data_IF_450852307830
#
_entry.id   IF_450852307830
#
_cell.length_a   1.000
_cell.length_b   1.000
_cell.length_c   1.000
_cell.angle_alpha   90.00
_cell.angle_beta   90.00
_cell.angle_gamma   90.00
#
_symmetry.space_group_name_H-M   'P 1'
#
loop_
_entity.id
_entity.type
_entity.pdbx_description
1 polymer ?
#
# COMPACT_ATOMS: atom_id res chain seq x y z
N UNK A 1 -16.28 0.95 8.74
CA UNK A 1 -15.51 1.53 8.63
C UNK A 1 -15.53 2.52 7.04
N UNK A 2 -15.16 3.74 7.13
CA UNK A 2 -15.43 4.51 5.45
C UNK A 2 -13.74 4.88 4.71
N UNK A 3 -13.23 4.15 3.69
CA UNK A 3 -12.08 5.15 3.26
C UNK A 3 -12.14 5.54 1.80
N UNK A 4 -11.03 6.36 1.22
CA UNK A 4 -10.97 6.40 -0.24
C UNK A 4 -10.84 5.96 -1.16
N UNK A 5 -11.92 5.08 -1.98
CA UNK A 5 -12.46 4.02 -2.68
C UNK A 5 -10.92 4.32 -3.89
N UNK A 6 -10.25 5.17 -4.50
CA UNK A 6 -8.59 5.50 -4.97
C UNK A 6 -7.79 4.80 -4.27
N UNK A 7 -7.52 4.29 -3.13
CA UNK A 7 -6.79 4.04 -2.30
C UNK A 7 -6.57 2.27 -2.54
N UNK A 8 -5.99 1.79 -2.79
CA UNK A 8 -5.92 0.01 -2.57
C UNK A 8 -4.79 -0.32 -2.20
N UNK A 9 -5.04 -0.38 -0.69
CA UNK A 9 -4.15 -1.19 0.12
C UNK A 9 -3.60 -3.09 -0.38
N UNK A 10 -4.55 -3.61 -0.47
CA UNK A 10 -5.21 -4.61 -0.90
C UNK A 10 -3.78 -4.98 -1.89
N UNK A 11 -3.46 -4.11 -2.68
CA UNK A 11 -1.99 -4.30 -3.96
C UNK A 11 -0.47 -4.38 -2.75
N UNK A 12 -0.96 -4.01 -1.62
CA UNK A 12 0.36 -4.13 -0.82
C UNK A 12 0.77 -5.25 -0.11
N UNK A 13 -0.11 -6.22 0.18
CA UNK A 13 -0.41 -7.48 0.99
C UNK A 13 0.48 -8.47 0.11
N UNK A 14 1.10 -9.24 0.75
CA UNK A 14 1.71 -10.59 0.36
C UNK A 14 1.00 -11.91 -0.09
N UNK A 15 1.38 -12.22 -1.38
CA UNK A 15 1.07 -12.83 -1.94
C UNK A 15 -0.02 -13.80 -1.49
N UNK A 16 -0.83 -14.97 -2.19
CA UNK A 16 -1.59 -15.71 -1.10
C UNK A 16 -0.54 -17.36 -1.08
N UNK A 17 0.07 -17.32 -2.07
CA UNK A 17 1.29 -18.34 -2.06
C UNK A 17 2.25 -18.06 -1.05
N UNK A 18 2.75 -16.94 -0.61
CA UNK A 18 3.71 -16.54 0.20
C UNK A 18 3.41 -17.46 1.77
N UNK A 19 4.53 -17.68 2.48
CA UNK A 19 4.25 -18.84 3.73
C UNK A 19 4.06 -17.18 5.22
N UNK A 20 3.83 -16.26 4.96
CA UNK A 20 3.70 -14.98 5.77
C UNK A 20 2.05 -14.84 6.18
N UNK A 21 1.39 -15.31 6.70
CA UNK A 21 -0.28 -15.63 6.58
C UNK A 21 -0.51 -14.06 7.56
N UNK A 22 0.54 -13.51 8.87
CA UNK A 22 -0.04 -12.69 9.08
C UNK A 22 0.27 -11.18 8.38
N UNK A 23 0.33 -11.31 7.08
CA UNK A 23 0.44 -10.08 5.72
C UNK A 23 -0.02 -10.27 4.87
N UNK A 24 -1.15 -11.24 4.64
CA UNK A 24 -1.53 -11.75 3.39
C UNK A 24 -3.19 -10.96 3.68
N UNK A 25 -3.34 -9.99 4.28
CA UNK A 25 -4.27 -9.06 4.09
C UNK A 25 -4.34 -7.58 4.80
N UNK A 26 -5.01 -6.89 4.36
CA UNK A 26 -5.19 -5.95 5.02
C UNK A 26 -5.51 -5.81 6.46
N UNK A 27 -4.89 -4.97 7.13
CA UNK A 27 -4.69 -4.72 8.26
C UNK A 27 -6.06 -3.82 8.47
N UNK A 28 -7.15 -3.97 9.31
CA UNK A 28 -7.89 -2.82 10.12
C UNK A 28 -6.91 -2.29 11.31
N UNK A 29 -6.75 -1.01 11.86
CA UNK A 29 -6.11 -0.57 12.76
C UNK A 29 -7.05 0.28 13.70
N UNK A 30 -7.84 -0.24 14.53
CA UNK A 30 -8.76 1.03 14.79
C UNK A 30 -8.75 1.91 15.88
N UNK A 31 -7.33 1.71 16.21
CA UNK A 31 -6.77 2.69 17.64
C UNK A 31 -6.06 3.97 16.50
N UNK A 32 -5.48 3.70 15.61
CA UNK A 32 -4.84 4.32 14.54
C UNK A 32 -5.40 4.66 13.42
N UNK A 33 -6.82 4.44 13.69
CA UNK A 33 -7.98 5.19 12.28
C UNK A 33 -7.30 5.00 11.14
N UNK A 34 -6.78 3.83 10.36
CA UNK A 34 -5.93 3.35 9.71
C UNK A 34 -6.24 1.87 9.25
N UNK A 35 -6.10 1.61 7.40
CA UNK A 35 -5.53 0.54 7.22
C UNK A 35 -4.30 0.46 6.72
N UNK A 36 -3.51 -0.84 7.23
CA UNK A 36 -2.40 -1.27 7.19
C UNK A 36 -2.14 -2.03 6.28
N UNK A 37 -1.10 -2.42 5.18
CA UNK A 37 -0.89 -3.20 4.55
C UNK A 37 0.66 -3.13 3.77
N UNK A 38 1.42 -4.91 4.08
CA UNK A 38 2.59 -4.39 3.73
C UNK A 38 3.22 -6.35 3.37
N UNK A 39 4.09 -6.11 2.30
CA UNK A 39 4.41 -7.62 1.53
C UNK A 39 5.72 -7.61 2.69
N UNK A 40 6.23 -7.06 3.29
CA UNK A 40 7.63 -6.83 3.97
C UNK A 40 8.66 -6.19 2.90
N UNK A 41 7.75 -5.87 2.13
CA UNK A 41 9.09 -4.92 1.43
C UNK A 41 8.84 -3.72 1.11
N UNK A 42 7.35 -3.09 1.24
CA UNK A 42 6.79 -1.90 1.18
C UNK A 42 5.90 -1.99 2.15
N UNK A 43 5.19 -0.88 2.91
CA UNK A 43 4.43 -0.78 3.73
C UNK A 43 3.52 0.43 3.05
N UNK A 44 1.77 0.20 3.29
CA UNK A 44 1.15 1.18 2.85
C UNK A 44 0.22 1.23 4.46
N UNK A 45 -0.06 2.54 4.79
CA UNK A 45 -0.54 2.80 5.82
C UNK A 45 -1.95 4.18 5.46
N UNK A 46 -3.33 3.93 5.22
CA UNK A 46 -4.26 4.99 5.09
C UNK A 46 -5.24 5.20 5.91
N UNK A 47 -5.72 6.62 6.13
CA UNK A 47 -6.40 7.17 6.81
C UNK A 47 -8.30 6.28 6.40
N UNK A 48 -8.82 6.28 7.77
CA UNK A 48 -10.03 5.87 7.79
C UNK A 48 -10.93 6.48 8.65
N UNK A 49 -12.22 6.34 8.24
CA UNK A 49 -12.89 6.95 9.18
C UNK A 49 -13.55 5.77 10.04
N UNK A 50 -13.31 5.21 11.37
CA UNK A 50 -14.23 4.54 12.29
C UNK A 50 -15.50 4.42 12.36
N UNK A 51 -16.25 3.72 12.51
CA UNK A 51 -17.67 3.79 12.82
C UNK A 51 -17.74 2.66 13.92
N UNK A 52 -18.97 2.67 14.66
CA UNK A 52 -19.40 2.31 16.05
C UNK A 52 -19.38 0.80 15.79
N UNK A 53 -18.82 -0.08 16.37
CA UNK A 53 -18.79 -1.86 16.18
C UNK A 53 -17.80 -1.91 15.37
N UNK A 54 -16.98 -1.71 14.46
CA UNK A 54 -15.90 -1.71 13.55
C UNK A 54 -14.56 -2.50 14.76
N UNK A 55 -14.14 -3.82 14.70
CA UNK A 55 -13.04 -4.09 15.35
C UNK A 55 -11.83 -4.30 14.57
N UNK A 56 -10.38 -4.38 15.12
CA UNK A 56 -9.70 -4.38 14.65
C UNK A 56 -9.34 -5.83 13.92
N UNK A 57 -8.47 -6.19 12.66
CA UNK A 57 -8.06 -7.46 12.21
C UNK A 57 -8.13 -7.21 10.80
N UNK A 58 -7.70 -8.59 10.27
CA UNK A 58 -7.37 -8.45 8.59
C UNK A 58 -9.14 -8.63 8.07
N UNK A 59 -8.97 -7.90 6.82
CA UNK A 59 -9.72 -7.53 6.21
C UNK A 59 -9.98 -8.39 4.64
N UNK A 60 -10.68 -9.23 4.37
CA UNK A 60 -10.14 -9.89 2.86
C UNK A 60 -9.92 -8.81 1.27
N UNK A 61 -9.62 -9.02 0.51
CA UNK A 61 -9.23 -8.57 -0.61
C UNK A 61 -10.72 -8.36 -1.34
N UNK A 62 -11.40 -9.32 -1.24
CA UNK A 62 -13.13 -9.51 -1.84
C UNK A 62 -13.57 -8.41 -1.46
N UNK A 63 -14.14 -8.20 -0.24
CA UNK A 63 -14.40 -6.57 0.77
C UNK A 63 -14.43 -5.66 -0.19
N UNK A 64 -13.14 -5.23 -0.35
CA UNK A 64 -12.04 -4.03 -0.87
C UNK A 64 -13.00 -3.75 -2.44
N UNK A 65 -12.59 -5.14 -2.88
CA UNK A 65 -13.23 -4.76 -4.61
C UNK A 65 -14.66 -4.75 -4.31
N UNK A 66 -15.64 -5.51 -4.06
CA UNK A 66 -16.99 -4.93 -3.75
C UNK A 66 -17.66 -4.01 -3.15
N UNK A 67 -16.65 -3.18 -2.70
CA UNK A 67 -17.65 -2.16 -1.89
C UNK A 67 -16.77 -0.84 -2.52
N UNK A 68 -15.79 -1.05 -3.41
CA UNK A 68 -15.70 0.24 -4.32
C UNK A 68 -16.58 0.27 -5.54
N UNK A 69 -17.39 -0.56 -6.09
CA UNK A 69 -18.50 -1.56 -6.68
C UNK A 69 -19.50 -0.33 -6.30
N UNK A 70 -19.92 -0.08 -4.94
CA UNK A 70 -21.12 0.70 -4.73
C UNK A 70 -21.36 2.18 -4.86
N UNK A 71 -20.54 2.94 -4.84
CA UNK A 71 -19.81 4.20 -5.28
C UNK A 71 -20.51 4.52 -6.46
N UNK A 72 -21.52 5.13 -6.39
CA UNK A 72 -21.90 6.21 -7.61
C UNK A 72 -21.22 6.56 -8.86
N UNK A 73 -20.79 7.54 -9.64
CA UNK A 73 -20.07 8.15 -9.99
C UNK A 73 -20.04 8.80 -9.69
N UNK A 74 -18.95 9.12 -9.12
CA UNK A 74 -18.73 10.70 -8.62
C UNK A 74 -18.45 10.33 -6.74
N UNK A 75 -18.55 9.60 -6.75
CA UNK A 75 -18.20 9.17 -4.96
C UNK A 75 -16.95 8.63 -5.01
N UNK A 76 -16.14 9.40 -3.89
CA UNK A 76 -14.96 8.79 -3.33
C UNK A 76 -15.25 7.60 -2.22
N UNK A 77 -15.87 7.53 -1.66
CA UNK A 77 -15.68 7.08 -0.41
C UNK A 77 -16.28 5.44 -0.43
N UNK A 78 -15.74 4.82 0.27
CA UNK A 78 -16.35 2.94 0.60
C UNK A 78 -16.61 2.59 1.37
N UNK A 79 -17.25 2.07 1.90
CA UNK A 79 -17.83 1.78 3.21
C UNK A 79 -17.78 0.25 3.21
N UNK A 80 -17.18 -0.42 4.40
CA UNK A 80 -17.01 -1.40 5.34
C UNK A 80 -17.31 -1.94 6.37
N UNK A 81 -18.65 -2.41 6.99
CA UNK A 81 -18.80 -2.74 8.48
C UNK A 81 -17.67 -4.04 9.17
N UNK A 82 -17.16 -3.90 9.39
CA UNK A 82 -16.23 -4.62 10.30
C UNK A 82 -16.46 -5.01 11.82
N UNK A 83 -17.58 -5.72 12.13
CA UNK A 83 -18.09 -6.64 12.98
C UNK A 83 -18.39 -7.84 12.75
N UNK A 84 -17.15 -8.80 13.18
CA UNK A 84 -16.88 -10.18 13.45
C UNK A 84 -16.96 -11.37 11.50
N UNK A 85 -17.74 -10.08 10.28
CA UNK A 85 -17.18 -10.19 9.08
C UNK A 85 -16.71 -9.23 8.49
N UNK A 86 -16.78 -8.86 7.27
CA UNK A 86 -16.57 -7.83 6.45
C UNK A 86 -17.83 -7.49 5.85
N UNK A 87 -19.16 -6.60 5.96
CA UNK A 87 -19.96 -6.63 5.35
C UNK A 87 -20.14 -5.38 4.47
N UNK A 88 -21.02 -5.47 3.38
CA UNK A 88 -20.74 -4.27 2.19
C UNK A 88 -22.05 -4.15 2.64
N UNK A 89 -22.48 -2.63 2.05
CA UNK A 89 -23.63 -1.93 1.95
C UNK A 89 -24.98 -2.83 1.29
N UNK A 90 -24.38 -3.67 -0.04
CA UNK A 90 -25.24 -3.93 -0.22
C UNK A 90 -25.90 -5.86 0.22
N UNK A 91 -25.40 -6.00 1.12
CA UNK A 91 -25.60 -7.72 1.68
C UNK A 91 -24.06 -8.20 1.72
N UNK A 92 -23.85 -8.04 1.03
CA UNK A 92 -22.27 -9.03 0.70
C UNK A 92 -21.59 -9.08 1.68
N UNK A 93 -21.20 -10.10 2.44
CA UNK A 93 -20.50 -10.75 3.48
C UNK A 93 -18.99 -11.70 3.23
N UNK A 94 -18.19 -10.71 4.16
CA UNK A 94 -17.21 -11.72 3.64
C UNK A 94 -16.37 -12.35 5.07
N UNK A 95 -16.18 -13.57 5.12
CA UNK A 95 -15.69 -13.77 6.29
C UNK A 95 -14.18 -13.01 6.88
N UNK A 96 -13.82 -12.51 7.84
CA UNK A 96 -12.44 -12.00 8.00
C UNK A 96 -11.48 -13.40 8.41
N UNK A 97 -10.34 -12.89 7.42
CA UNK A 97 -9.25 -14.30 7.52
C UNK A 97 -8.76 -14.42 9.47
N UNK A 98 -9.05 -15.75 9.69
CA UNK A 98 -8.06 -16.03 10.74
C UNK A 98 -9.15 -15.40 12.41
N UNK A 99 -10.81 -15.08 12.16
CA UNK A 99 -11.14 -14.30 13.11
C UNK A 99 -11.97 -15.08 13.74
N UNK A 100 -12.53 -16.79 13.49
CA UNK A 100 -12.51 -17.90 13.69
C UNK A 100 -11.77 -18.40 14.74
N UNK A 101 -10.15 -18.39 14.55
CA UNK A 101 -8.97 -18.74 15.55
C UNK A 101 -8.75 -18.04 16.77
N UNK A 102 -8.55 -18.60 17.88
CA UNK A 102 -8.33 -17.98 19.13
C UNK A 102 -7.48 -17.30 19.12
N UNK A 103 -7.74 -15.51 19.80
CA UNK A 103 -6.65 -14.49 19.75
C UNK A 103 -4.87 -15.11 19.90
N UNK A 104 -4.85 -15.80 20.84
CA UNK A 104 -3.37 -16.56 21.22
C UNK A 104 -3.01 -17.07 20.50
N UNK A 105 -3.27 -17.60 19.34
CA UNK A 105 -3.21 -18.17 18.28
C UNK A 105 -2.59 -17.60 16.63
N UNK A 106 -3.83 -16.25 17.00
CA UNK A 106 -4.07 -15.69 15.20
C UNK A 106 -2.99 -15.34 15.11
N UNK A 107 -2.37 -15.29 13.87
CA UNK A 107 -1.08 -14.38 12.92
C UNK A 107 -1.18 -13.38 13.70
N UNK A 108 -0.50 -12.37 14.21
CA UNK A 108 -0.05 -11.15 14.72
C UNK A 108 0.55 -10.76 13.57
N UNK A 109 0.01 -9.02 13.00
CA UNK A 109 0.19 -8.01 12.04
C UNK A 109 1.70 -7.56 12.88
N UNK A 110 2.67 -7.76 12.43
CA UNK A 110 3.78 -6.87 12.27
C UNK A 110 3.88 -5.35 13.07
N UNK A 111 4.26 -4.95 14.11
CA UNK A 111 4.59 -3.29 14.68
C UNK A 111 4.72 -2.72 13.35
N UNK A 112 4.05 -2.37 12.88
CA UNK A 112 4.56 -1.36 11.44
C UNK A 112 4.83 0.27 11.79
N UNK A 113 3.97 0.42 12.92
CA UNK A 113 4.61 1.66 13.38
C UNK A 113 6.24 2.05 13.45
N UNK A 114 6.78 1.00 14.35
CA UNK A 114 8.46 0.70 14.54
C UNK A 114 9.02 1.07 13.13
N UNK A 115 8.29 0.82 11.83
CA UNK A 115 8.75 0.63 10.81
C UNK A 115 8.79 2.08 10.09
N UNK A 116 8.15 3.07 10.31
CA UNK A 116 8.01 4.10 9.98
C UNK A 116 9.10 5.10 10.44
N UNK A 117 9.51 5.60 9.80
CA UNK A 117 11.48 6.86 9.58
C UNK A 117 10.62 7.87 10.08
N UNK A 118 11.14 8.13 11.47
CA UNK A 118 11.19 9.25 12.16
C UNK A 118 11.27 10.60 11.39
N UNK A 119 10.54 12.08 11.60
CA UNK A 119 10.94 13.19 10.48
C UNK A 119 12.12 13.43 10.52
N UNK A 120 12.68 13.22 12.09
CA UNK A 120 13.82 14.28 12.53
C UNK A 120 15.09 13.56 11.97
N UNK A 121 15.10 11.88 11.57
CA UNK A 121 15.81 10.82 10.74
C UNK A 121 16.04 11.47 9.28
N UNK A 122 14.99 12.36 8.67
CA UNK A 122 15.10 12.50 7.17
C UNK A 122 16.38 13.67 6.32
N UNK A 123 17.01 13.10 6.60
CA UNK A 123 18.26 13.28 5.81
C UNK A 123 18.08 14.01 4.30
N UNK A 124 17.03 13.98 3.38
CA UNK A 124 16.92 14.49 2.09
C UNK A 124 15.89 14.02 1.72
N UNK A 125 14.66 15.28 1.09
CA UNK A 125 13.63 15.20 0.19
C UNK A 125 13.65 15.22 -1.24
N UNK A 126 13.33 14.14 -1.71
CA UNK A 126 13.03 14.34 -3.37
C UNK A 126 11.56 13.73 -3.25
N UNK A 127 11.56 14.60 -5.29
CA UNK A 127 10.10 14.38 -6.06
C UNK A 127 10.01 14.01 -7.20
N UNK A 128 9.92 12.95 -7.20
CA UNK A 128 9.91 12.60 -8.64
C UNK A 128 8.83 11.95 -9.17
N UNK A 129 8.19 11.87 -10.49
CA UNK A 129 7.17 11.47 -11.31
C UNK A 129 7.63 9.99 -11.53
N UNK A 130 6.84 9.12 -10.80
CA UNK A 130 6.76 7.81 -10.54
C UNK A 130 6.15 6.62 -11.84
N UNK A 131 5.72 7.49 -13.01
CA UNK A 131 5.59 6.87 -14.06
C UNK A 131 5.98 7.23 -14.80
N UNK A 132 6.64 8.37 -14.94
CA UNK A 132 8.26 8.76 -15.78
C UNK A 132 8.86 8.04 -15.46
N UNK A 133 9.42 7.64 -14.14
CA UNK A 133 10.48 6.65 -13.69
C UNK A 133 10.26 5.20 -14.21
N UNK A 134 8.64 4.36 -14.01
CA UNK A 134 8.79 3.23 -14.58
C UNK A 134 8.79 2.87 -16.00
N UNK A 135 8.14 3.83 -17.00
CA UNK A 135 8.47 4.07 -18.51
C UNK A 135 9.85 4.48 -19.15
N UNK A 136 10.52 5.16 -18.28
CA UNK A 136 11.71 5.52 -18.44
C UNK A 136 12.94 4.00 -18.35
N UNK A 137 12.60 3.71 -17.09
CA UNK A 137 13.42 1.89 -16.66
C UNK A 137 12.80 0.86 -17.40
N UNK A 138 11.22 0.94 -18.02
CA UNK A 138 11.20 -0.01 -19.02
C UNK A 138 11.40 0.57 -20.35
N UNK A 139 11.96 1.46 -20.74
CA UNK A 139 11.96 1.91 -22.11
C UNK A 139 13.81 1.49 -22.14
N UNK A 140 14.78 1.86 -20.53
CA UNK A 140 15.82 1.41 -21.01
C UNK A 140 16.20 -0.13 -21.22
N UNK A 141 15.15 -0.73 -20.74
CA UNK A 141 15.05 -2.37 -21.25
C UNK A 141 14.52 -3.27 -20.05
N UNK A 142 15.10 -2.66 -18.62
CA UNK A 142 14.13 -3.34 -17.56
C UNK A 142 13.34 -4.26 -17.92
N UNK A 143 14.04 -6.03 -17.28
CA UNK A 143 12.45 -6.95 -17.54
C UNK A 143 12.18 -6.93 -15.91
N UNK A 144 12.32 -6.56 -15.17
CA UNK A 144 12.23 -7.02 -13.79
C UNK A 144 11.80 -5.52 -13.03
N UNK A 145 12.09 -4.25 -13.76
CA UNK A 145 11.66 -2.70 -13.16
C UNK A 145 12.33 -2.57 -11.80
N UNK A 146 13.42 -2.96 -11.71
CA UNK A 146 14.84 -2.69 -10.71
C UNK A 146 16.03 -1.31 -11.58
N UNK A 147 15.81 -0.73 -10.32
CA UNK A 147 17.34 0.77 -11.30
C UNK A 147 17.80 1.37 -10.14
N UNK A 148 19.07 1.60 -10.41
CA UNK A 148 19.43 2.78 -9.24
C UNK A 148 20.12 3.91 -9.45
N UNK A 149 19.46 5.14 -8.69
CA UNK A 149 19.06 6.28 -9.01
C UNK A 149 20.53 6.90 -8.60
N UNK A 150 21.33 8.11 -9.04
CA UNK A 150 22.44 8.19 -9.05
C UNK A 150 22.02 10.08 -8.93
N UNK A 151 22.67 10.22 -8.04
CA UNK A 151 22.40 11.88 -7.44
C UNK A 151 23.59 12.29 -7.18
N UNK A 152 23.47 13.63 -8.34
CA UNK A 152 24.69 14.49 -8.44
C UNK A 152 24.47 15.47 -6.92
N UNK A 153 25.94 15.70 -6.21
CA UNK A 153 25.98 16.67 -4.89
C UNK A 153 24.74 17.87 -5.17
N UNK A 154 24.28 18.47 -4.30
CA UNK A 154 22.97 19.45 -4.80
C UNK A 154 21.44 19.16 -4.89
N UNK A 155 21.58 17.77 -5.73
CA UNK A 155 19.52 17.21 -5.69
C UNK A 155 18.93 18.09 -6.55
N UNK A 156 19.41 19.13 -7.65
CA UNK A 156 18.82 19.94 -8.13
C UNK A 156 19.18 19.64 -9.60
N UNK A 157 20.22 18.67 -9.62
CA UNK A 157 20.35 18.36 -10.90
C UNK A 157 19.59 16.67 -11.67
N UNK A 158 19.70 16.79 -12.90
CA UNK A 158 19.41 15.80 -13.86
C UNK A 158 20.08 14.15 -12.81
N UNK A 159 19.04 13.46 -12.83
CA UNK A 159 19.86 11.59 -11.89
C UNK A 159 19.90 10.87 -13.06
N UNK A 160 20.83 10.17 -13.27
CA UNK A 160 21.55 8.76 -13.77
C UNK A 160 20.63 7.82 -13.26
N UNK A 161 19.91 6.85 -14.11
CA UNK A 161 18.78 6.22 -13.69
C UNK A 161 20.19 4.84 -14.62
N UNK A 162 19.94 3.96 -13.46
CA UNK A 162 20.97 2.84 -14.07
C UNK A 162 20.36 1.45 -13.73
N UNK A 163 19.72 0.87 -15.02
CA UNK A 163 19.33 -0.45 -14.80
C UNK A 163 19.91 -1.62 -14.32
N UNK A 164 19.95 -2.30 -13.63
CA UNK A 164 20.48 -3.32 -12.27
C UNK A 164 20.80 -4.64 -13.40
N UNK A 165 19.11 -4.92 -14.02
CA UNK A 165 19.82 -6.41 -15.13
C UNK A 165 18.91 -5.67 -16.54
N UNK A 166 19.95 -5.58 -17.62
CA UNK A 166 19.54 -4.79 -18.92
C UNK A 166 20.73 -4.40 -19.77
N UNK A 167 20.31 -4.05 -21.14
CA UNK A 167 21.34 -3.52 -21.90
C UNK A 167 22.15 -2.30 -21.32
N UNK A 168 23.58 -2.18 -21.36
CA UNK A 168 24.25 -0.82 -21.22
C UNK A 168 23.28 0.03 -22.25
N UNK A 169 22.98 1.30 -21.04
CA UNK A 169 21.64 2.26 -21.82
C UNK A 169 22.06 3.46 -20.84
N UNK A 170 21.94 4.66 -20.99
CA UNK A 170 21.95 6.42 -20.52
C UNK A 170 20.83 6.78 -20.89
N UNK A 171 20.34 6.67 -19.40
CA UNK A 171 18.71 6.90 -19.07
C UNK A 171 19.33 8.03 -18.14
N UNK A 172 18.40 9.24 -18.14
CA UNK A 172 18.65 10.44 -17.16
C UNK A 172 17.17 10.61 -17.26
N UNK A 173 16.43 10.68 -15.50
CA UNK A 173 15.57 11.20 -15.08
C UNK A 173 15.76 13.02 -14.67
N UNK A 174 14.91 14.05 -15.43
CA UNK A 174 14.82 15.25 -15.18
C UNK A 174 14.15 15.33 -13.80
N UNK A 175 14.84 16.65 -13.22
CA UNK A 175 13.72 16.98 -11.71
C UNK A 175 12.19 17.72 -12.02
N UNK A 176 11.71 17.66 -11.42
CA UNK A 176 10.31 18.58 -11.46
C UNK A 176 10.31 19.25 -10.44
N UNK A 177 10.03 20.48 -10.90
CA UNK A 177 9.78 21.66 -10.02
C UNK A 177 8.49 21.48 -10.04
N UNK A 178 8.03 21.43 -8.58
CA UNK A 178 6.23 21.55 -8.24
C UNK A 178 6.51 23.37 -7.84
N UNK A 179 5.69 23.80 -9.09
CA UNK A 179 5.45 25.16 -8.61
C UNK A 179 4.22 25.18 -7.60
#
# INVERSE_FOLDING_TARGET
MIFDKRLKPEMVVECPEGRRLEIQNVQLDVAGARLVATNGKCLLAVPVEIEEGDAPGPLPEAAFRESRKLGGRGKREARIECNGSAKIQTGASFPRPHFDVPEANRPQFPDWDACIPKPETQTMKLTLDAFMLADLVKAAGSENGFCTLHFAPGGKSAMRVQILKGPESLAVLMPISLG
#
